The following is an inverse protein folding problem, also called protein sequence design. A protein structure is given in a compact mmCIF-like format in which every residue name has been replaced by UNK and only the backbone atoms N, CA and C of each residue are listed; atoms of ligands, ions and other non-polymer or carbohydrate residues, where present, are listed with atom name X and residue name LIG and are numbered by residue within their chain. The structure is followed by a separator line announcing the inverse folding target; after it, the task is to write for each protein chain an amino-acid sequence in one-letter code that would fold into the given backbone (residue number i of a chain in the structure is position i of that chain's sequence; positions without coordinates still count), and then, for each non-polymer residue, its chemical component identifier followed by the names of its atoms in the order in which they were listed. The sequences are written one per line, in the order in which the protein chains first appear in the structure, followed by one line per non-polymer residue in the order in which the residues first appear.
data_IF_494441384100
#
_entry.id   IF_494441384100
#
_cell.length_a   1.000
_cell.length_b   1.000
_cell.length_c   1.000
_cell.angle_alpha   90.00
_cell.angle_beta   90.00
_cell.angle_gamma   90.00
#
_symmetry.space_group_name_H-M   'P 1'
#
loop_
_entity.id
_entity.type
_entity.pdbx_description
1 polymer ?
#
# COMPACT_ATOMS: atom_id res chain seq x y z
N UNK A 1 24.96 12.50 -11.63
CA UNK A 1 24.24 11.68 -10.83
C UNK A 1 22.81 12.31 -11.08
N UNK A 2 21.41 11.79 -11.97
CA UNK A 2 20.62 12.51 -11.69
C UNK A 2 19.66 12.13 -10.63
N UNK A 3 18.97 13.41 -9.95
CA UNK A 3 18.11 12.57 -8.84
C UNK A 3 17.01 12.22 -9.66
N UNK A 4 17.05 10.76 -8.77
CA UNK A 4 15.74 10.07 -9.34
C UNK A 4 14.03 10.90 -8.96
N UNK A 5 13.36 10.63 -10.17
CA UNK A 5 12.36 11.98 -10.05
C UNK A 5 11.38 11.37 -9.04
N UNK A 6 11.43 12.43 -7.79
CA UNK A 6 10.16 12.14 -6.95
C UNK A 6 9.00 10.80 -7.69
N UNK A 7 9.34 9.72 -6.75
CA UNK A 7 8.27 8.38 -7.24
C UNK A 7 7.30 9.11 -6.54
N UNK A 8 6.39 9.88 -7.54
CA UNK A 8 4.98 10.48 -6.80
C UNK A 8 4.08 8.65 -7.10
N UNK A 9 3.85 8.24 -5.97
CA UNK A 9 3.38 7.01 -5.43
C UNK A 9 1.88 7.25 -6.40
N UNK A 10 1.86 5.80 -7.84
CA UNK A 10 0.78 5.72 -9.05
C UNK A 10 -0.71 5.68 -8.35
N UNK A 11 -1.12 6.42 -9.08
CA UNK A 11 -2.54 6.12 -8.72
C UNK A 11 -3.10 4.97 -8.32
N UNK A 12 -2.77 3.74 -8.60
CA UNK A 12 -3.17 2.38 -8.43
C UNK A 12 -2.76 2.41 -6.92
N UNK A 13 -1.20 2.38 -6.49
CA UNK A 13 -0.97 2.60 -5.39
C UNK A 13 -1.17 3.53 -4.50
N UNK A 14 -1.71 4.48 -4.26
CA UNK A 14 -2.62 5.31 -3.79
C UNK A 14 -3.97 4.42 -3.25
N UNK A 15 -4.83 4.51 -4.02
CA UNK A 15 -5.80 3.33 -4.11
C UNK A 15 -5.82 2.03 -3.15
N UNK A 16 -4.18 1.31 -3.57
CA UNK A 16 -4.20 0.20 -2.77
C UNK A 16 -3.86 0.60 -1.18
N UNK A 17 -3.21 1.43 -1.01
CA UNK A 17 -2.88 1.91 0.38
C UNK A 17 -3.91 2.52 0.68
N UNK A 18 -5.08 3.08 0.26
CA UNK A 18 -6.62 3.34 1.16
C UNK A 18 -7.02 2.28 1.48
N UNK A 19 -7.29 1.33 0.28
CA UNK A 19 -7.87 0.28 0.42
C UNK A 19 -7.59 -0.75 1.57
N UNK A 20 -6.05 -0.78 1.45
CA UNK A 20 -5.05 -1.62 2.43
C UNK A 20 -5.96 -1.30 4.43
N UNK A 21 -5.76 0.21 4.45
CA UNK A 21 -6.09 0.74 5.47
C UNK A 21 -7.72 0.39 6.28
N UNK A 22 -8.42 0.66 4.72
CA UNK A 22 -9.99 0.40 5.17
C UNK A 22 -10.23 -1.67 5.53
N UNK A 23 -9.61 -2.14 4.89
CA UNK A 23 -9.84 -3.74 5.12
C UNK A 23 -8.81 -4.12 6.68
N UNK A 24 -7.73 -3.45 6.98
CA UNK A 24 -7.14 -3.61 8.21
C UNK A 24 -8.43 -3.21 9.27
N UNK A 25 -9.08 -2.01 9.21
CA UNK A 25 -10.10 -1.47 10.03
C UNK A 25 -11.13 -2.37 10.01
N UNK A 26 -11.94 -2.96 8.58
CA UNK A 26 -13.05 -3.87 8.84
C UNK A 26 -12.46 -5.40 9.39
N UNK A 27 -11.48 -5.79 9.26
CA UNK A 27 -11.15 -6.97 9.18
C UNK A 27 -9.43 -7.45 9.94
N UNK A 28 -9.41 -6.28 11.07
CA UNK A 28 -8.00 -6.74 11.99
C UNK A 28 -7.24 -8.05 12.11
N UNK A 29 -8.03 -9.45 11.65
CA UNK A 29 -7.91 -10.60 11.72
C UNK A 29 -6.95 -11.18 10.70
N UNK A 30 -7.19 -10.11 9.22
CA UNK A 30 -6.67 -11.02 7.85
C UNK A 30 -4.84 -10.30 8.15
N UNK A 31 -4.14 -11.14 7.99
CA UNK A 31 -2.95 -11.15 7.94
C UNK A 31 -2.20 -10.29 6.63
N UNK A 32 -1.56 -9.42 6.90
CA UNK A 32 -0.78 -8.09 6.12
C UNK A 32 -0.19 -8.74 4.64
N UNK A 33 -0.06 -10.22 4.57
CA UNK A 33 0.38 -10.79 3.66
C UNK A 33 -0.89 -11.12 2.54
N UNK A 34 -1.97 -11.39 3.29
CA UNK A 34 -3.04 -11.98 2.92
C UNK A 34 -3.65 -10.52 1.52
N UNK A 35 -3.83 -9.33 2.40
CA UNK A 35 -4.25 -7.93 1.86
C UNK A 35 -3.73 -7.47 0.98
N UNK A 36 -1.74 -7.56 1.05
CA UNK A 36 -0.91 -7.10 -0.12
C UNK A 36 -1.39 -7.76 -1.52
N UNK A 37 -1.46 -9.03 -0.81
CA UNK A 37 -1.56 -9.85 -2.22
C UNK A 37 -3.00 -9.92 -3.15
N UNK A 38 -4.53 -9.75 -2.21
CA UNK A 38 -5.28 -9.31 -2.85
C UNK A 38 -5.05 -7.30 -3.39
N UNK A 39 -4.16 -7.19 -2.84
CA UNK A 39 -4.26 -5.95 -3.70
C UNK A 39 -3.17 -5.48 -4.59
N UNK A 40 -2.27 -6.67 -4.67
CA UNK A 40 -1.38 -6.60 -5.90
C UNK A 40 -1.89 -7.19 -7.38
N UNK A 41 -3.44 -7.86 -6.86
CA UNK A 41 -4.26 -8.31 -7.98
C UNK A 41 -5.19 -7.57 -8.05
N UNK A 42 -5.65 -6.74 -7.45
CA UNK A 42 -6.97 -5.64 -7.55
C UNK A 42 -6.38 -4.10 -7.96
N UNK A 43 -5.34 -3.88 -7.56
CA UNK A 43 -4.63 -2.48 -8.08
C UNK A 43 -3.68 -2.83 -9.03
N UNK A 44 -3.27 -4.24 -9.85
CA UNK A 44 -2.02 -3.91 -10.81
C UNK A 44 -0.70 -3.48 -10.07
N UNK A 45 -0.36 -3.58 -8.72
CA UNK A 45 0.51 -3.05 -8.49
C UNK A 45 2.36 -3.78 -9.05
N UNK A 46 2.66 -3.62 -9.25
CA UNK A 46 4.49 -3.83 -9.09
C UNK A 46 4.96 -4.07 -8.11
N UNK A 47 6.52 -5.32 -8.28
CA UNK A 47 7.13 -5.64 -7.50
C UNK A 47 7.61 -4.75 -6.50
N UNK A 48 7.99 -3.41 -7.07
CA UNK A 48 8.39 -2.37 -6.33
C UNK A 48 7.48 -1.68 -5.15
N UNK A 49 6.17 -1.44 -6.12
CA UNK A 49 5.09 -0.80 -5.41
C UNK A 49 4.48 -1.83 -4.30
N UNK A 50 4.86 -3.16 -4.29
CA UNK A 50 4.56 -4.15 -3.16
C UNK A 50 5.78 -3.90 -2.29
N UNK A 51 7.04 -3.72 -2.49
CA UNK A 51 7.73 -4.00 -1.51
C UNK A 51 7.91 -2.50 -0.89
N UNK A 52 7.28 -1.65 -1.27
CA UNK A 52 7.11 -0.19 -0.88
C UNK A 52 5.56 -0.07 0.32
N UNK A 53 5.27 -0.78 0.01
CA UNK A 53 3.56 -1.28 0.84
C UNK A 53 4.10 -2.20 2.23
N UNK A 54 4.66 -3.22 1.61
CA UNK A 54 4.91 -3.95 2.47
C UNK A 54 5.95 -3.39 4.02
N UNK A 55 7.11 -2.68 3.21
CA UNK A 55 8.00 -2.17 4.50
C UNK A 55 6.96 -1.26 5.35
N UNK A 56 6.24 -0.18 4.07
CA UNK A 56 5.72 1.16 5.03
C UNK A 56 4.32 0.57 5.64
N UNK A 57 3.92 -0.68 5.66
CA UNK A 57 2.40 -1.30 5.69
C UNK A 57 2.05 -0.90 7.43
N UNK A 58 2.80 -0.78 8.61
CA UNK A 58 2.49 -0.48 9.72
C UNK A 58 2.63 0.84 9.84
N UNK A 59 3.41 2.18 8.64
CA UNK A 59 2.96 3.16 8.95
C UNK A 59 1.43 3.85 8.19
N UNK A 60 1.34 3.33 7.22
CA UNK A 60 0.03 3.28 6.71
C UNK A 60 -0.74 2.59 6.96
N UNK A 61 -1.01 1.65 8.35
CA UNK A 61 -1.71 1.26 8.48
C UNK A 61 -2.14 1.84 9.55
N UNK A 62 -1.10 2.35 10.29
CA UNK A 62 -1.54 2.72 11.61
C UNK A 62 -1.85 4.18 12.35
N UNK A 63 -1.68 4.96 10.90
CA UNK A 63 -2.29 6.37 11.27
C UNK A 63 -1.50 7.14 10.30
N UNK A 64 -1.55 7.79 9.26
CA UNK A 64 -1.50 8.88 7.97
C UNK A 64 -2.37 8.81 7.19
N UNK A 65 -3.53 8.26 6.66
CA UNK A 65 -4.45 9.29 5.98
C UNK A 65 -4.52 10.58 5.97
N UNK A 66 -3.51 11.51 5.70
CA UNK A 66 -3.66 12.81 5.87
C UNK A 66 -4.88 13.00 4.92
N UNK A 67 -5.88 13.46 5.92
CA UNK A 67 -7.26 14.49 5.04
C UNK A 67 -7.12 15.66 4.17
#
# INVERSE_FOLDING_TARGET
MTPTPLQTPSANLKKAICWLGEVMQKHPEKQRDQVIEEAELRFDLTPAECEFVNANFKDITTGRCCV
#
